data_IF_430186775735
#
_entry.id   IF_430186775735
#
_cell.length_a   1.000
_cell.length_b   1.000
_cell.length_c   1.000
_cell.angle_alpha   90.00
_cell.angle_beta   90.00
_cell.angle_gamma   90.00
#
_symmetry.space_group_name_H-M   'P 1'
#
loop_
_entity.id
_entity.type
_entity.pdbx_description
1 polymer ?
#
# COMPACT_ATOMS: atom_id res chain seq x y z
N UNK A 1 -0.14 27.48 -57.39
CA UNK A 1 0.23 25.96 -57.30
C UNK A 1 -0.38 26.05 -55.48
N UNK A 2 -1.06 25.92 -54.68
CA UNK A 2 -1.90 25.40 -53.67
C UNK A 2 -1.51 24.34 -53.14
N UNK A 3 -0.47 24.58 -52.17
CA UNK A 3 0.21 23.51 -51.09
C UNK A 3 -1.12 23.05 -50.43
N UNK A 4 -1.75 21.78 -49.90
CA UNK A 4 -2.58 21.58 -49.26
C UNK A 4 -2.17 21.10 -48.19
N UNK A 5 -1.57 21.69 -46.62
CA UNK A 5 -1.26 20.89 -45.25
C UNK A 5 -2.19 20.06 -45.44
N UNK A 6 -1.82 18.49 -45.14
CA UNK A 6 -2.71 17.70 -44.51
C UNK A 6 -2.95 17.91 -42.77
N UNK A 7 -4.00 18.17 -42.71
CA UNK A 7 -4.28 17.75 -40.97
C UNK A 7 -4.26 16.39 -40.84
N UNK A 8 -3.01 16.31 -39.30
CA UNK A 8 -3.50 14.84 -38.98
C UNK A 8 -5.12 14.86 -38.38
N UNK A 9 -5.47 13.81 -38.47
CA UNK A 9 -6.66 13.01 -38.25
C UNK A 9 -6.82 12.44 -36.43
N UNK A 10 -5.53 12.70 -35.93
CA UNK A 10 -5.17 12.24 -34.49
C UNK A 10 -5.38 13.57 -33.53
N UNK A 11 -5.35 14.37 -33.15
CA UNK A 11 -5.47 14.85 -31.60
C UNK A 11 -5.36 13.61 -30.24
N UNK A 12 -4.12 13.36 -30.14
CA UNK A 12 -3.96 12.56 -29.06
C UNK A 12 -3.18 13.30 -28.30
N UNK A 13 -3.49 14.52 -27.37
CA UNK A 13 -3.11 14.36 -26.00
C UNK A 13 -4.27 14.33 -25.61
N UNK A 14 -4.26 13.36 -24.75
CA UNK A 14 -5.07 13.38 -23.63
C UNK A 14 -4.05 13.74 -22.33
N UNK A 15 -4.61 14.17 -21.32
CA UNK A 15 -3.72 14.77 -20.68
C UNK A 15 -3.85 13.62 -19.90
N UNK A 16 -2.74 12.84 -19.79
CA UNK A 16 -2.89 11.82 -18.94
C UNK A 16 -2.42 11.95 -17.22
N UNK A 17 -3.06 13.05 -16.84
CA UNK A 17 -2.95 13.58 -15.54
C UNK A 17 -1.25 12.78 -15.17
N UNK A 18 -0.80 13.68 -13.79
CA UNK A 18 0.57 12.96 -13.34
C UNK A 18 0.02 11.71 -12.69
N UNK A 19 1.19 10.79 -12.26
CA UNK A 19 1.04 9.20 -11.98
C UNK A 19 0.72 9.88 -10.71
N UNK A 20 -0.16 8.67 -9.85
CA UNK A 20 -0.38 9.13 -8.68
C UNK A 20 -0.32 7.82 -8.03
N UNK A 21 -0.04 8.02 -6.59
CA UNK A 21 -0.44 6.59 -5.69
C UNK A 21 -1.62 6.31 -5.85
N UNK A 22 -2.26 5.05 -5.74
CA UNK A 22 -3.96 4.71 -5.26
C UNK A 22 -3.79 3.69 -4.57
N UNK A 23 -4.54 3.24 -3.69
CA UNK A 23 -5.14 1.95 -2.46
C UNK A 23 -6.36 1.48 -3.37
N UNK A 24 -6.13 0.01 -4.25
CA UNK A 24 -6.68 -0.27 -4.23
C UNK A 24 -7.78 -1.63 -3.80
N UNK A 25 -8.23 -1.35 -2.70
CA UNK A 25 -9.45 -2.93 -2.61
C UNK A 25 -10.01 -3.85 -3.24
N UNK A 26 -9.71 -5.06 -3.37
CA UNK A 26 -10.21 -6.15 -4.06
C UNK A 26 -10.93 -7.27 -2.87
N UNK A 27 -12.41 -6.83 -3.27
CA UNK A 27 -12.74 -8.21 -2.81
C UNK A 27 -12.98 -9.31 -3.41
N UNK A 28 -12.38 -10.50 -2.80
CA UNK A 28 -12.74 -11.50 -3.69
C UNK A 28 -13.17 -12.97 -3.02
N UNK A 29 -13.85 -13.73 -4.00
CA UNK A 29 -13.89 -15.52 -3.08
C UNK A 29 -12.57 -15.67 -2.87
N UNK A 30 -12.46 -16.48 -1.58
CA UNK A 30 -11.40 -17.18 -1.12
C UNK A 30 -11.25 -18.51 -1.72
N UNK A 31 -10.09 -18.81 -3.18
CA UNK A 31 -10.08 -19.79 -3.61
C UNK A 31 -9.14 -19.69 -3.86
N UNK A 32 -8.04 -21.12 -3.95
CA UNK A 32 -7.45 -21.17 -4.63
C UNK A 32 -6.87 -20.90 -6.14
N UNK A 33 -5.34 -19.63 -5.96
CA UNK A 33 -4.91 -19.17 -7.05
C UNK A 33 -5.74 -17.43 -7.34
N UNK A 34 -6.55 -17.25 -6.64
CA UNK A 34 -6.97 -15.90 -6.57
C UNK A 34 -6.06 -14.66 -6.73
N UNK A 35 -5.42 -14.79 -5.48
CA UNK A 35 -4.48 -14.21 -5.47
C UNK A 35 -3.41 -13.94 -6.90
N UNK A 36 -2.56 -15.17 -7.54
CA UNK A 36 -2.01 -15.44 -8.05
C UNK A 36 -2.52 -14.65 -9.59
N UNK A 37 -4.18 -14.86 -9.80
CA UNK A 37 -4.88 -14.06 -10.79
C UNK A 37 -4.44 -12.42 -10.87
N UNK A 38 -5.28 -12.22 -9.72
CA UNK A 38 -4.96 -10.43 -9.47
C UNK A 38 -3.41 -9.90 -9.38
N UNK A 39 -2.24 -10.85 -8.92
CA UNK A 39 -1.06 -9.88 -8.93
C UNK A 39 -0.41 -10.56 -10.58
N UNK A 40 -0.90 -11.53 -11.30
CA UNK A 40 -0.44 -11.81 -12.85
C UNK A 40 -1.29 -10.72 -13.89
N UNK A 41 -2.32 -11.00 -13.20
CA UNK A 41 -2.98 -9.29 -14.32
C UNK A 41 -2.31 -8.25 -14.34
N UNK A 42 -1.78 -7.74 -13.24
CA UNK A 42 -0.97 -6.44 -12.81
C UNK A 42 0.34 -6.48 -13.33
N UNK A 43 0.59 -7.44 -13.04
CA UNK A 43 2.24 -7.40 -13.43
C UNK A 43 2.08 -7.76 -15.19
N UNK A 44 1.52 -8.59 -15.62
CA UNK A 44 1.21 -8.58 -16.80
C UNK A 44 0.97 -6.92 -18.39
N UNK A 45 0.89 -6.55 -17.11
CA UNK A 45 0.98 -4.81 -17.67
C UNK A 45 1.74 -3.87 -17.59
N UNK A 46 2.74 -4.60 -16.73
CA UNK A 46 3.66 -3.80 -16.29
C UNK A 46 3.59 -2.56 -15.31
N UNK A 47 2.19 -3.22 -14.59
CA UNK A 47 1.97 -1.78 -12.99
C UNK A 47 3.09 -2.29 -12.15
N UNK A 48 3.54 -1.57 -11.22
CA UNK A 48 4.13 -1.75 -10.10
C UNK A 48 3.09 -2.10 -8.98
N UNK A 49 3.63 -3.28 -8.43
CA UNK A 49 3.04 -3.37 -6.50
C UNK A 49 3.50 -2.63 -5.84
N UNK A 50 3.42 -1.93 -5.36
CA UNK A 50 4.05 -1.32 -4.36
C UNK A 50 4.23 -1.83 -3.06
N UNK A 51 3.09 -2.41 -2.24
CA UNK A 51 2.56 -3.15 -1.26
C UNK A 51 1.18 -4.01 -1.50
N UNK A 52 1.28 -4.86 -1.03
CA UNK A 52 0.26 -6.05 -1.19
C UNK A 52 -0.04 -6.32 0.18
N UNK A 53 -1.58 -6.80 0.32
CA UNK A 53 -1.78 -7.46 2.37
C UNK A 53 -3.08 -8.01 1.47
N UNK A 54 -3.14 -9.64 2.09
CA UNK A 54 -4.39 -10.21 1.88
C UNK A 54 -4.69 -10.84 3.26
N UNK A 55 -6.18 -11.32 3.27
CA UNK A 55 -6.78 -11.82 4.68
C UNK A 55 -8.42 -11.85 4.22
N UNK A 56 -8.48 -13.21 4.74
CA UNK A 56 -9.74 -13.30 4.94
C UNK A 56 -10.56 -12.36 5.67
N UNK A 57 -11.61 -12.39 5.38
CA UNK A 57 -12.52 -10.97 6.10
C UNK A 57 -14.05 -11.48 6.49
N UNK A 58 -14.34 -12.79 6.02
CA UNK A 58 -15.67 -13.15 6.12
C UNK A 58 -15.41 -14.84 6.14
N UNK A 59 -15.15 -15.20 7.18
CA UNK A 59 -14.95 -16.96 6.92
C UNK A 59 -16.67 -17.77 6.34
N UNK A 60 -17.86 -17.03 6.74
CA UNK A 60 -18.87 -17.81 6.43
C UNK A 60 -19.46 -17.48 5.04
N UNK A 61 -18.70 -16.15 4.53
CA UNK A 61 -18.84 -16.37 3.08
C UNK A 61 -17.62 -16.79 1.99
N UNK A 62 -16.73 -16.99 2.53
CA UNK A 62 -15.49 -17.50 2.18
C UNK A 62 -14.84 -16.60 1.07
N UNK A 63 -15.01 -14.96 1.57
CA UNK A 63 -14.43 -13.78 1.25
C UNK A 63 -12.76 -13.67 1.59
N UNK A 64 -12.19 -13.25 0.88
CA UNK A 64 -10.77 -12.47 0.94
C UNK A 64 -10.90 -10.86 0.47
N UNK A 65 -10.56 -9.94 1.25
CA UNK A 65 -9.73 -8.77 1.08
C UNK A 65 -8.20 -8.86 0.46
N UNK A 66 -8.00 -8.34 -0.37
CA UNK A 66 -6.72 -7.80 -1.13
C UNK A 66 -6.39 -7.03 -1.16
N UNK A 67 -5.71 -5.85 -0.53
CA UNK A 67 -5.23 -4.51 -0.46
C UNK A 67 -3.74 -3.76 -1.21
N UNK A 68 -3.94 -3.36 -2.15
CA UNK A 68 -3.14 -3.41 -3.31
C UNK A 68 -2.37 -1.72 -3.21
N UNK A 69 -1.03 -1.26 -3.22
CA UNK A 69 -0.93 -0.22 -3.22
C UNK A 69 -0.25 -0.25 -4.74
N UNK A 70 -0.12 0.55 -5.54
CA UNK A 70 0.12 0.65 -6.78
C UNK A 70 0.24 2.69 -7.30
N UNK A 71 1.06 2.89 -8.21
CA UNK A 71 1.09 3.93 -8.75
C UNK A 71 0.70 4.14 -10.10
N UNK A 72 0.21 5.04 -10.71
CA UNK A 72 -0.45 5.37 -11.92
C UNK A 72 -1.09 6.41 -12.43
N UNK A 73 -1.01 7.28 -13.61
CA UNK A 73 -2.13 7.68 -13.95
C UNK A 73 -3.58 7.45 -14.08
N UNK A 74 -4.28 8.46 -14.14
CA UNK A 74 -5.90 8.59 -13.51
C UNK A 74 -6.77 6.96 -14.64
N UNK A 75 -6.09 7.48 -16.06
CA UNK A 75 -6.43 6.67 -17.34
C UNK A 75 -6.04 4.87 -16.39
N UNK A 76 -4.86 4.77 -16.43
CA UNK A 76 -4.26 3.80 -16.40
C UNK A 76 -5.39 2.76 -15.01
N UNK A 77 -5.36 3.35 -13.80
CA UNK A 77 -5.80 3.08 -12.96
C UNK A 77 -7.15 2.66 -12.56
N UNK A 78 -8.11 3.40 -13.77
CA UNK A 78 -9.29 3.03 -14.10
C UNK A 78 -9.37 1.39 -14.74
N UNK A 79 -8.20 1.61 -16.16
CA UNK A 79 -8.15 0.65 -16.71
C UNK A 79 -8.09 -0.88 -16.02
N UNK A 80 -6.82 -0.55 -14.88
CA UNK A 80 -6.51 -1.83 -13.75
C UNK A 80 -7.97 -2.08 -13.09
N UNK A 81 -9.08 -1.37 -12.49
CA UNK A 81 -9.94 -1.46 -11.92
C UNK A 81 -11.33 -2.39 -12.94
N UNK A 82 -11.34 -1.70 -13.84
CA UNK A 82 -12.42 -1.94 -15.12
C UNK A 82 -11.99 -3.98 -15.55
N UNK A 83 -10.13 -4.08 -15.52
CA UNK A 83 -9.94 -5.39 -15.89
C UNK A 83 -9.93 -6.38 -14.52
N UNK A 84 -9.50 -5.69 -13.32
CA UNK A 84 -10.07 -6.76 -12.00
C UNK A 84 -11.06 -7.24 -11.94
N UNK A 85 -12.21 -5.91 -12.20
CA UNK A 85 -13.41 -6.36 -12.01
C UNK A 85 -14.06 -7.19 -13.43
N UNK A 86 -13.14 -7.89 -14.15
CA UNK A 86 -13.96 -8.91 -14.98
C UNK A 86 -13.32 -10.56 -14.75
N UNK A 87 -12.26 -10.50 -13.48
CA UNK A 87 -11.49 -11.99 -12.93
C UNK A 87 -13.13 -12.20 -12.33
N UNK A 88 -13.46 -13.42 -12.73
CA UNK A 88 -14.53 -14.44 -11.73
C UNK A 88 -14.51 -14.21 -10.51
N UNK A 89 -13.63 -14.46 -9.78
CA UNK A 89 -13.18 -14.73 -8.16
C UNK A 89 -13.44 -13.17 -7.60
N UNK A 90 -13.52 -11.95 -8.38
CA UNK A 90 -13.35 -10.51 -8.12
C UNK A 90 -14.92 -10.11 -8.00
N UNK A 91 -15.68 -9.61 -6.68
CA UNK A 91 -16.61 -9.40 -6.45
C UNK A 91 -16.54 -7.76 -6.44
N UNK A 92 -15.58 -7.33 -5.87
CA UNK A 92 -15.96 -5.71 -6.19
C UNK A 92 -14.24 -5.73 -6.24
N UNK A 93 -14.61 -4.08 -6.84
CA UNK A 93 -12.90 -3.33 -7.10
C UNK A 93 -13.20 -1.91 -6.03
N UNK A 94 -12.31 -1.74 -5.23
CA UNK A 94 -13.05 0.05 -4.49
C UNK A 94 -11.63 0.40 -4.39
N UNK A 95 -11.69 1.53 -4.68
CA UNK A 95 -10.59 2.71 -4.40
C UNK A 95 -10.51 3.34 -3.26
N UNK A 96 -9.95 3.34 -2.59
CA UNK A 96 -10.09 3.46 -1.36
C UNK A 96 -8.64 4.59 -1.05
N UNK A 97 -8.85 5.94 -2.14
CA UNK A 97 -6.94 6.31 -1.99
C UNK A 97 -7.71 7.59 -1.76
N UNK A 98 -6.99 8.25 -1.13
CA UNK A 98 -7.42 10.04 -0.62
C UNK A 98 -9.25 10.10 -0.33
N UNK A 99 -9.81 9.07 -0.13
CA UNK A 99 -11.34 9.63 0.40
C UNK A 99 -10.76 10.32 1.81
N UNK A 100 -11.46 11.57 1.85
CA UNK A 100 -11.23 12.25 3.46
C UNK A 100 -11.46 11.22 4.96
N UNK A 101 -12.80 10.21 4.31
CA UNK A 101 -13.24 9.36 5.19
C UNK A 101 -12.58 8.23 5.16
N UNK A 102 -11.32 7.77 4.30
CA UNK A 102 -10.34 6.75 4.74
C UNK A 102 -9.33 6.52 5.77
N UNK A 103 -9.65 5.73 6.78
CA UNK A 103 -8.35 5.04 7.73
C UNK A 103 -7.59 4.34 7.22
N UNK A 104 -6.11 4.57 7.02
CA UNK A 104 -4.85 4.22 6.88
C UNK A 104 -4.13 3.67 7.91
N UNK A 105 -3.67 2.73 7.85
CA UNK A 105 -2.67 2.37 9.39
C UNK A 105 -2.11 0.93 8.66
N UNK A 106 -0.59 1.24 8.88
CA UNK A 106 0.33 0.13 9.09
C UNK A 106 0.81 -0.63 9.76
N UNK A 107 1.63 -1.63 10.37
CA UNK A 107 2.26 -2.02 10.76
C UNK A 107 3.79 -2.22 10.78
N UNK A 108 4.95 -1.71 11.40
CA UNK A 108 6.13 -2.43 11.19
C UNK A 108 6.66 -2.71 12.55
N UNK A 109 7.88 -3.65 12.26
CA UNK A 109 8.61 -4.97 13.40
C UNK A 109 10.25 -3.82 12.96
N UNK A 110 10.28 -3.23 14.00
CA UNK A 110 11.92 -2.46 13.74
C UNK A 110 13.00 -2.67 14.54
N UNK A 111 14.02 -3.80 13.93
CA UNK A 111 15.03 -4.25 14.94
C UNK A 111 16.03 -3.16 14.90
N UNK A 112 16.84 -2.78 15.50
CA UNK A 112 18.03 -1.95 15.78
C UNK A 112 19.03 -2.54 16.99
N UNK A 113 20.33 -2.70 16.56
CA UNK A 113 21.28 -3.53 17.24
C UNK A 113 22.42 -2.15 17.80
N UNK A 114 22.15 -1.98 19.11
CA UNK A 114 23.28 -0.57 19.35
C UNK A 114 23.75 -0.45 21.35
N UNK A 115 24.12 0.14 21.46
CA UNK A 115 25.07 0.05 22.94
C UNK A 115 24.89 1.85 22.93
N UNK A 116 25.16 2.10 24.70
CA UNK A 116 25.65 3.12 24.93
C UNK A 116 24.59 4.17 24.95
N UNK A 117 24.91 5.28 23.97
CA UNK A 117 24.25 6.75 23.89
C UNK A 117 23.32 6.36 22.42
N UNK A 118 23.48 5.28 21.61
CA UNK A 118 22.21 5.28 20.91
C UNK A 118 20.94 4.09 21.31
N UNK A 119 21.43 3.40 22.56
CA UNK A 119 20.27 2.68 22.82
C UNK A 119 19.47 3.46 23.59
N UNK A 120 19.94 4.32 24.51
CA UNK A 120 19.35 5.26 25.02
C UNK A 120 18.14 6.35 24.01
N UNK A 121 18.61 6.50 22.95
CA UNK A 121 17.84 7.57 22.21
C UNK A 121 17.20 6.55 21.03
N UNK A 122 17.90 5.40 20.68
CA UNK A 122 15.91 4.64 20.42
C UNK A 122 15.42 4.38 21.40
N UNK A 123 15.44 4.89 22.52
CA UNK A 123 13.94 4.36 23.38
C UNK A 123 13.48 5.49 23.74
N UNK A 124 13.80 6.92 23.63
CA UNK A 124 13.49 8.14 23.64
C UNK A 124 12.33 8.02 22.25
N UNK A 125 12.93 7.83 21.12
CA UNK A 125 12.44 7.80 19.95
C UNK A 125 11.09 7.05 20.03
N UNK A 126 11.26 5.40 20.40
CA UNK A 126 10.23 4.77 20.61
C UNK A 126 9.22 5.92 21.42
N UNK A 127 9.19 6.17 22.27
CA UNK A 127 8.43 6.56 23.36
C UNK A 127 7.79 7.94 22.59
N UNK A 128 8.47 8.95 21.85
CA UNK A 128 8.29 10.07 20.86
C UNK A 128 7.27 9.31 20.50
N UNK A 129 7.37 8.21 19.27
CA UNK A 129 6.72 8.04 18.15
C UNK A 129 5.50 6.44 18.52
N UNK A 130 5.42 6.80 19.60
CA UNK A 130 4.55 5.84 20.70
C UNK A 130 4.47 4.29 20.43
N UNK A 131 6.35 3.77 20.30
CA UNK A 131 6.50 2.31 19.28
C UNK A 131 6.56 1.78 20.96
N UNK A 132 6.41 0.37 20.85
CA UNK A 132 6.11 -0.55 21.90
C UNK A 132 7.64 -1.20 21.90
N UNK A 133 8.29 -1.58 22.84
CA UNK A 133 9.88 -2.24 22.77
C UNK A 133 8.65 -3.79 22.71
N UNK A 134 8.87 -4.71 21.59
CA UNK A 134 8.39 -6.59 21.81
C UNK A 134 9.67 -6.81 22.72
N UNK A 135 10.75 -6.74 22.23
CA UNK A 135 12.25 -7.26 22.73
C UNK A 135 12.75 -6.63 22.63
N UNK A 136 13.56 -6.70 23.69
CA UNK A 136 15.16 -6.15 24.34
C UNK A 136 16.45 -6.95 25.35
N UNK A 137 17.33 -6.83 24.44
CA UNK A 137 18.65 -7.81 25.05
C UNK A 137 19.52 -6.37 25.71
N UNK A 138 20.76 -6.94 25.94
CA UNK A 138 21.78 -5.93 26.47
C UNK A 138 22.52 -5.13 25.31
N UNK A 139 21.84 -5.43 23.90
CA UNK A 139 22.63 -5.11 22.66
C UNK A 139 21.21 -4.91 21.32
N UNK A 140 20.35 -5.19 21.42
CA UNK A 140 18.96 -5.10 20.85
C UNK A 140 17.90 -4.55 21.37
N UNK A 141 17.15 -4.06 20.09
CA UNK A 141 15.61 -3.75 20.31
C UNK A 141 14.60 -4.51 19.23
N UNK A 142 13.60 -4.93 19.62
CA UNK A 142 12.25 -4.97 18.53
C UNK A 142 11.19 -4.00 19.04
N UNK A 143 11.36 -3.31 18.31
CA UNK A 143 10.45 -2.46 18.32
C UNK A 143 8.73 -2.66 17.78
N UNK A 144 7.70 -2.58 17.98
CA UNK A 144 6.48 -2.63 16.94
C UNK A 144 5.84 -1.05 16.94
N UNK A 145 5.65 -0.69 15.87
CA UNK A 145 5.00 0.96 15.42
C UNK A 145 4.21 0.78 14.56
N UNK A 146 2.67 1.26 14.92
CA UNK A 146 1.34 1.54 14.23
C UNK A 146 1.24 2.84 13.62
N UNK A 147 0.92 3.12 12.53
CA UNK A 147 0.50 4.48 12.27
C UNK A 147 0.24 4.78 10.69
N UNK A 148 -0.05 6.14 10.85
CA UNK A 148 0.03 6.13 8.62
C UNK A 148 1.50 5.99 8.53
N UNK A 149 1.50 5.71 6.87
CA UNK A 149 2.82 5.22 6.51
C UNK A 149 3.94 6.52 6.66
N UNK A 150 3.55 7.79 6.86
CA UNK A 150 5.16 8.52 6.96
C UNK A 150 5.64 8.54 8.30
N UNK A 151 4.31 8.41 9.59
CA UNK A 151 5.23 8.39 10.82
C UNK A 151 6.08 6.98 10.64
N UNK A 152 5.44 6.20 10.21
CA UNK A 152 6.25 4.77 10.31
C UNK A 152 7.89 5.15 9.51
N UNK A 153 7.65 5.42 8.01
CA UNK A 153 8.77 6.45 7.49
C UNK A 153 9.85 7.18 8.08
N UNK A 154 9.04 8.11 8.70
CA UNK A 154 9.95 9.10 9.98
C UNK A 154 10.66 8.49 10.78
N UNK A 155 10.15 7.01 11.81
CA UNK A 155 10.43 6.26 12.55
C UNK A 155 11.81 5.45 12.31
N UNK A 156 11.47 4.94 10.82
CA UNK A 156 12.63 4.10 10.27
C UNK A 156 13.93 4.97 10.01
N UNK A 157 13.44 6.34 9.37
CA UNK A 157 14.57 7.39 9.00
C UNK A 157 15.50 7.85 10.10
N UNK A 158 14.69 7.84 11.67
CA UNK A 158 15.55 8.20 12.23
C UNK A 158 16.23 7.01 13.42
N UNK A 159 15.60 5.78 13.33
CA UNK A 159 16.79 4.43 13.68
C UNK A 159 17.79 3.82 13.29
N UNK A 160 18.01 4.57 11.92
CA UNK A 160 18.50 4.24 10.63
C UNK A 160 20.29 4.84 11.36
N UNK A 161 20.82 5.58 11.54
CA UNK A 161 21.81 5.91 12.26
C UNK A 161 22.56 5.51 13.54
N UNK A 162 21.04 4.86 14.34
CA UNK A 162 20.90 4.29 15.45
C UNK A 162 21.23 2.66 15.38
N UNK A 163 21.45 2.29 14.48
CA UNK A 163 22.11 0.97 14.05
C UNK A 163 20.68 -0.10 13.71
N UNK A 164 20.02 0.27 13.14
CA UNK A 164 19.00 0.20 12.28
C UNK A 164 19.28 -1.50 11.40
N UNK A 165 18.68 -2.58 12.06
CA UNK A 165 19.46 -4.32 11.27
C UNK A 165 17.79 -4.89 10.46
N UNK A 166 17.00 -4.61 11.13
CA UNK A 166 16.19 -5.22 9.92
C UNK A 166 14.53 -4.45 10.20
N UNK A 167 13.74 -4.66 9.52
CA UNK A 167 12.54 -4.25 8.98
C UNK A 167 11.40 -5.03 8.39
N UNK A 168 10.16 -5.24 9.24
CA UNK A 168 9.16 -5.83 8.38
C UNK A 168 8.25 -5.03 8.59
N UNK A 169 7.33 -4.65 7.51
CA UNK A 169 6.23 -4.56 7.26
C UNK A 169 5.05 -5.10 6.70
N UNK A 170 3.98 -4.82 7.36
CA UNK A 170 2.06 -5.05 7.11
C UNK A 170 2.32 -4.74 5.44
N UNK A 171 2.53 -3.46 5.13
CA UNK A 171 1.90 -2.69 4.24
C UNK A 171 0.55 -1.77 4.94
N UNK A 172 0.44 -1.53 3.83
CA UNK A 172 -0.99 -0.35 4.22
C UNK A 172 -2.56 -0.95 4.20
N UNK A 173 -2.81 -0.93 5.33
CA UNK A 173 -4.76 -1.60 5.21
C UNK A 173 -5.40 0.02 5.52
N UNK A 174 -6.28 -0.07 4.78
CA UNK A 174 -7.07 0.93 4.50
C UNK A 174 -8.40 0.79 4.62
N UNK A 175 -9.48 1.16 5.65
CA UNK A 175 -11.19 1.02 5.36
C UNK A 175 -11.49 2.24 5.38
N UNK A 176 -12.62 2.33 4.89
CA UNK A 176 -13.39 3.55 5.09
C UNK A 176 -14.02 3.71 6.54
N UNK A 177 -14.85 4.96 6.74
CA UNK A 177 -15.17 5.06 8.34
C UNK A 177 -16.50 5.16 8.18
N UNK A 178 -17.24 5.76 9.14
CA UNK A 178 -18.97 5.34 8.85
C UNK A 178 -19.60 4.29 8.42
N UNK A 179 -20.80 4.09 7.90
CA UNK A 179 -21.44 3.59 7.13
C UNK A 179 -21.22 3.63 5.65
N UNK A 180 -21.18 2.93 4.93
CA UNK A 180 -21.11 2.98 3.47
C UNK A 180 -22.91 3.92 3.16
N UNK A 181 -22.76 4.65 2.66
CA UNK A 181 -23.43 5.92 2.38
C UNK A 181 -24.61 4.92 0.79
N UNK A 182 -25.68 4.96 1.30
CA UNK A 182 -26.57 4.63 0.47
C UNK A 182 -26.48 5.19 -1.21
#
# INVERSE_FOLDING_TARGET
MSEAASKSVYPVTRDEGAPAEVILAVIVDNEPGVLARVVGLISARGYNIESLTVAETDVEKHTSRITIVTTGTPAKIEQIKAQLGRLVPVRRVIDVTGEADALERELALVKVVNKGEHRLESMRLADIFRARALDATHSSFVFEITGAREKINAFIDLMRPLGLSEISRTGVLSIRRGVEGD
#
